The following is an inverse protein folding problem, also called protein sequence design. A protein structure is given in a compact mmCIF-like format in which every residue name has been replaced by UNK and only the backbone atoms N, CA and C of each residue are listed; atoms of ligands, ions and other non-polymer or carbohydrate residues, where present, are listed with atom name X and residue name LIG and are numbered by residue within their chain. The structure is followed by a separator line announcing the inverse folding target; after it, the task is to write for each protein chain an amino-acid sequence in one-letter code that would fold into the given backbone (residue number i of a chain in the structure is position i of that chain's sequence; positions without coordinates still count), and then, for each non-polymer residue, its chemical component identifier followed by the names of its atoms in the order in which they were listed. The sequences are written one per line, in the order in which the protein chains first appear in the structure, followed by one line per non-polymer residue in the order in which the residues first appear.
data_IF_144614940864
#
_entry.id   IF_144614940864
#
_cell.length_a   1.000
_cell.length_b   1.000
_cell.length_c   1.000
_cell.angle_alpha   90.00
_cell.angle_beta   90.00
_cell.angle_gamma   90.00
#
_symmetry.space_group_name_H-M   'P 1'
#
loop_
_entity.id
_entity.type
_entity.pdbx_description
1 polymer ?
#
# COMPACT_ATOMS: atom_id res chain seq x y z
N UNK A 1 5.64 -12.46 11.22
CA UNK A 1 6.64 -11.09 10.29
C UNK A 1 6.69 -10.31 10.44
N UNK A 2 8.11 -9.79 10.32
CA UNK A 2 8.79 -8.41 10.94
C UNK A 2 9.31 -7.92 10.31
N UNK A 3 8.73 -6.77 9.78
CA UNK A 3 9.77 -5.81 8.77
C UNK A 3 11.00 -5.27 9.96
N UNK A 4 12.18 -5.02 9.46
CA UNK A 4 13.39 -4.58 10.47
C UNK A 4 13.83 -3.39 9.93
N UNK A 5 14.00 -2.59 10.81
CA UNK A 5 14.53 -1.06 10.40
C UNK A 5 13.88 0.06 9.69
N UNK A 6 14.20 1.35 9.15
CA UNK A 6 13.75 2.14 8.27
C UNK A 6 13.67 1.64 7.05
N UNK A 7 12.33 1.56 6.59
CA UNK A 7 12.17 0.71 5.18
C UNK A 7 12.28 2.82 4.11
N UNK A 8 13.12 2.78 3.04
CA UNK A 8 13.52 3.78 2.29
C UNK A 8 13.68 3.24 1.21
N UNK A 9 13.04 2.47 0.46
CA UNK A 9 13.92 1.42 -1.23
C UNK A 9 13.91 2.85 -2.47
N UNK A 10 14.43 3.14 -3.05
CA UNK A 10 14.53 3.43 -4.35
C UNK A 10 14.16 2.40 -5.22
N UNK A 11 13.21 3.07 -6.23
CA UNK A 11 12.91 2.01 -7.10
C UNK A 11 13.14 3.35 -8.33
N UNK A 12 12.81 2.89 -10.02
CA UNK A 12 12.91 3.22 -11.05
C UNK A 12 11.71 3.57 -11.54
N UNK A 13 10.66 4.41 -12.21
CA UNK A 13 9.37 3.74 -13.19
C UNK A 13 9.75 3.73 -14.32
N UNK A 14 9.42 2.56 -14.84
CA UNK A 14 9.55 1.69 -15.70
C UNK A 14 9.53 2.29 -16.81
N UNK A 15 8.53 3.72 -16.82
CA UNK A 15 8.31 4.27 -18.73
C UNK A 15 9.10 5.39 -18.41
N UNK A 16 9.50 5.94 -17.47
CA UNK A 16 9.97 7.76 -17.76
C UNK A 16 11.45 7.29 -16.85
N UNK A 17 12.10 6.37 -16.02
CA UNK A 17 13.48 5.63 -15.64
C UNK A 17 13.80 7.23 -14.65
N UNK A 18 12.71 7.68 -14.02
CA UNK A 18 12.62 8.50 -12.95
C UNK A 18 12.84 7.84 -11.57
N UNK A 19 13.11 8.23 -10.46
CA UNK A 19 13.56 7.57 -9.50
C UNK A 19 12.12 8.08 -8.59
N UNK A 20 11.81 7.10 -7.73
CA UNK A 20 10.57 7.13 -6.63
C UNK A 20 11.03 6.46 -5.28
N UNK A 21 10.52 6.50 -3.80
CA UNK A 21 11.05 5.69 -2.53
C UNK A 21 9.83 5.09 -2.37
N UNK A 22 9.91 4.23 -1.90
CA UNK A 22 9.18 2.72 -1.62
C UNK A 22 9.55 3.40 0.05
N UNK A 23 8.39 3.74 0.86
CA UNK A 23 8.28 4.06 2.37
C UNK A 23 7.01 3.20 3.14
N UNK A 24 7.31 3.36 4.27
CA UNK A 24 6.30 3.04 5.21
C UNK A 24 5.16 4.39 5.06
N UNK A 25 3.77 4.28 4.79
CA UNK A 25 3.08 5.03 4.99
C UNK A 25 2.81 5.68 6.11
N UNK A 26 3.06 4.95 7.15
CA UNK A 26 3.08 5.64 8.70
C UNK A 26 4.16 6.88 9.02
N UNK A 27 5.28 6.92 7.84
CA UNK A 27 6.57 7.63 7.91
C UNK A 27 5.56 9.19 6.96
N UNK A 28 4.50 9.35 6.60
CA UNK A 28 3.95 9.65 5.85
C UNK A 28 3.70 11.30 6.70
N UNK A 29 3.84 12.48 6.79
CA UNK A 29 3.08 13.43 7.54
C UNK A 29 1.62 13.42 7.73
N UNK A 30 0.44 13.34 8.67
CA UNK A 30 -0.42 13.41 8.86
C UNK A 30 -1.41 14.83 8.80
N UNK A 31 -0.71 15.55 7.50
CA UNK A 31 -1.02 17.29 7.21
C UNK A 31 -2.73 16.98 6.16
N UNK A 32 -2.69 18.49 6.02
CA UNK A 32 -4.01 19.10 5.26
C UNK A 32 -3.19 18.52 3.79
N UNK A 33 -1.72 18.76 3.33
CA UNK A 33 -1.46 18.23 2.09
C UNK A 33 -1.64 16.94 1.52
N UNK A 34 -1.11 16.22 2.82
CA UNK A 34 -0.85 14.63 2.43
C UNK A 34 -2.73 13.99 2.49
N UNK A 35 -3.27 14.45 2.93
CA UNK A 35 -4.97 14.28 2.77
C UNK A 35 -6.13 14.29 1.70
N UNK A 36 -5.13 15.49 1.27
CA UNK A 36 -6.06 16.25 -0.35
C UNK A 36 -5.30 15.50 -1.10
N UNK A 37 -3.88 15.75 -1.17
CA UNK A 37 -3.05 14.49 -2.27
C UNK A 37 -3.91 13.25 -2.44
N UNK A 38 -4.08 12.51 -1.24
CA UNK A 38 -4.66 11.37 -1.36
C UNK A 38 -6.05 11.10 -1.95
N UNK A 39 -6.69 12.12 -1.41
CA UNK A 39 -7.85 12.64 -1.91
C UNK A 39 -8.29 12.58 -3.08
N UNK A 40 -7.53 13.47 -3.70
CA UNK A 40 -7.53 13.64 -5.08
C UNK A 40 -7.43 12.40 -5.82
N UNK A 41 -6.31 11.36 -5.95
CA UNK A 41 -5.21 10.83 -6.14
C UNK A 41 -6.48 9.31 -6.09
N UNK A 42 -7.24 8.94 -4.88
CA UNK A 42 -8.50 8.16 -5.07
C UNK A 42 -9.69 8.29 -5.83
N UNK A 43 -10.13 9.96 -6.15
CA UNK A 43 -11.04 10.44 -6.71
C UNK A 43 -10.51 10.45 -8.54
N UNK A 44 -9.13 9.53 -9.22
CA UNK A 44 -9.08 9.69 -10.15
C UNK A 44 -9.69 8.18 -11.07
N UNK A 45 -10.11 8.56 -12.34
CA UNK A 45 -11.29 7.94 -12.58
C UNK A 45 -10.34 6.05 -12.70
N UNK A 46 -8.79 6.52 -12.62
CA UNK A 46 -8.16 4.64 -13.01
C UNK A 46 -8.19 4.02 -11.44
N UNK A 47 -8.32 5.16 -10.73
CA UNK A 47 -8.49 4.21 -9.22
C UNK A 47 -9.91 4.24 -8.48
N UNK A 48 -10.21 5.48 -8.94
CA UNK A 48 -12.02 5.54 -8.22
C UNK A 48 -12.89 4.51 -8.64
N UNK A 49 -13.14 4.15 -10.17
CA UNK A 49 -13.49 3.29 -10.33
C UNK A 49 -13.78 1.68 -10.26
N UNK A 50 -12.38 1.15 -10.02
CA UNK A 50 -12.07 0.24 -9.80
C UNK A 50 -12.37 -0.39 -7.99
N UNK A 51 -11.66 0.68 -7.27
CA UNK A 51 -11.83 0.54 -5.57
C UNK A 51 -12.84 0.79 -4.86
N UNK A 52 -13.34 2.41 -5.29
CA UNK A 52 -13.98 3.33 -4.51
C UNK A 52 -15.64 3.18 -5.01
N UNK A 53 -16.11 3.28 -6.69
CA UNK A 53 -16.90 3.63 -7.24
C UNK A 53 -18.01 2.70 -6.46
N UNK A 54 -18.28 1.37 -6.24
CA UNK A 54 -19.24 0.62 -5.74
C UNK A 54 -19.09 0.84 -4.67
N UNK A 55 -18.16 0.52 -3.47
CA UNK A 55 -17.86 1.08 -2.26
C UNK A 55 -18.67 2.13 -1.50
N UNK A 56 -18.68 3.22 -2.38
CA UNK A 56 -19.31 4.59 -2.23
C UNK A 56 -20.47 4.76 -2.72
N UNK A 57 -20.80 3.76 -3.17
CA UNK A 57 -22.26 4.00 -3.75
C UNK A 57 -21.96 5.49 -5.06
N UNK A 58 -21.02 5.37 -5.61
CA UNK A 58 -20.71 6.24 -6.52
C UNK A 58 -20.03 7.59 -6.23
N UNK A 59 -20.64 7.91 -4.63
CA UNK A 59 -20.19 9.39 -4.23
C UNK A 59 -18.60 9.30 -4.38
N UNK A 60 -18.36 10.59 -4.40
CA UNK A 60 -17.00 10.81 -4.56
C UNK A 60 -15.59 10.56 -3.03
N UNK A 61 -14.58 10.09 -3.33
CA UNK A 61 -14.17 9.55 -2.13
C UNK A 61 -13.61 10.98 -1.20
N UNK A 62 -14.17 11.04 0.13
CA UNK A 62 -14.03 12.17 0.46
C UNK A 62 -12.51 12.27 1.85
N UNK A 63 -12.35 13.47 2.30
CA UNK A 63 -10.54 13.66 2.72
C UNK A 63 -11.12 12.65 4.23
N UNK A 64 -12.19 12.29 4.97
CA UNK A 64 -12.28 11.53 6.37
C UNK A 64 -11.85 10.45 5.81
N UNK A 65 -11.78 10.30 4.65
CA UNK A 65 -11.65 8.47 4.38
C UNK A 65 -10.14 8.51 4.06
N UNK A 66 -9.21 9.73 3.57
CA UNK A 66 -7.73 9.95 3.69
C UNK A 66 -7.41 9.49 4.57
N UNK A 67 -8.06 10.58 5.87
CA UNK A 67 -7.30 10.75 7.16
C UNK A 67 -7.25 9.19 7.45
N UNK A 68 -8.26 8.59 7.29
CA UNK A 68 -8.74 7.30 8.32
C UNK A 68 -7.92 6.39 7.83
N UNK A 69 -7.09 6.07 6.47
CA UNK A 69 -6.64 5.31 5.92
C UNK A 69 -5.02 5.74 6.48
N UNK A 70 -4.64 6.84 6.48
CA UNK A 70 -3.24 7.20 7.36
C UNK A 70 -3.32 7.24 8.47
N UNK A 71 -3.99 6.55 9.59
CA UNK A 71 -4.51 6.56 10.75
C UNK A 71 -4.09 5.03 10.93
N UNK A 72 -5.29 4.58 10.08
CA UNK A 72 -5.02 2.87 10.07
C UNK A 72 -3.46 2.46 9.26
N UNK A 73 -3.19 3.05 8.26
CA UNK A 73 -1.17 2.65 8.52
C UNK A 73 -0.49 2.76 9.66
N UNK A 74 -1.03 3.81 9.99
CA UNK A 74 -0.09 4.19 11.93
C UNK A 74 -0.05 2.74 12.64
N UNK A 75 -1.60 2.49 12.28
CA UNK A 75 -1.72 1.69 13.67
C UNK A 75 -1.37 0.38 12.76
N UNK A 76 -1.63 0.04 12.08
CA UNK A 76 -0.89 -1.32 11.61
C UNK A 76 0.65 -1.95 11.32
N UNK A 77 1.21 -0.44 11.10
CA UNK A 77 2.78 -0.99 11.25
C UNK A 77 3.31 -0.98 13.19
N UNK A 78 2.55 0.04 14.03
CA UNK A 78 2.66 -0.60 14.97
C UNK A 78 2.43 -1.33 15.55
N UNK A 79 0.96 -2.29 15.34
CA UNK A 79 0.61 -3.25 15.90
C UNK A 79 1.45 -4.50 15.34
N UNK A 80 2.00 -4.00 14.33
CA UNK A 80 2.45 -5.10 13.24
C UNK A 80 1.38 -6.30 12.86
N UNK A 81 0.25 -5.80 12.42
CA UNK A 81 -0.52 -6.37 11.79
C UNK A 81 -1.03 -6.54 10.12
N UNK A 82 -0.49 -5.25 9.68
CA UNK A 82 -0.77 -4.95 8.49
C UNK A 82 0.11 -4.27 7.72
N UNK A 83 0.16 -3.34 6.72
CA UNK A 83 1.76 -2.80 6.31
C UNK A 83 1.58 -2.31 4.95
N UNK A 84 1.05 -1.36 5.18
CA UNK A 84 1.23 -0.29 3.92
C UNK A 84 1.90 0.84 3.59
N UNK A 85 2.82 0.72 2.31
CA UNK A 85 3.76 1.32 1.67
C UNK A 85 3.30 2.37 0.97
N UNK A 86 3.94 3.66 0.87
CA UNK A 86 3.65 4.95 0.35
C UNK A 86 4.76 4.76 -1.13
N UNK A 87 4.92 5.16 -2.42
CA UNK A 87 5.69 5.75 -3.12
C UNK A 87 5.73 6.89 -3.82
N UNK A 88 6.78 7.56 -3.26
CA UNK A 88 6.40 8.88 -3.45
C UNK A 88 7.74 9.48 -4.28
N UNK A 89 7.47 10.46 -5.00
CA UNK A 89 8.53 11.18 -6.26
C UNK A 89 9.70 11.77 -5.66
N UNK A 90 10.87 12.20 -5.74
CA UNK A 90 11.84 13.04 -4.99
C UNK A 90 11.29 14.32 -5.18
N UNK A 91 10.57 15.43 -5.24
CA UNK A 91 9.52 15.69 -4.81
C UNK A 91 9.01 15.85 -3.63
N UNK A 92 8.69 14.76 -3.25
CA UNK A 92 8.34 14.03 -1.87
C UNK A 92 6.30 13.87 -2.62
N UNK A 93 6.33 13.98 -3.58
CA UNK A 93 4.42 13.23 -4.18
C UNK A 93 4.32 12.23 -3.92
N UNK A 94 3.41 11.92 -3.25
CA UNK A 94 2.44 10.51 -3.44
C UNK A 94 2.04 10.53 -4.43
N UNK A 95 2.60 9.14 -5.30
CA UNK A 95 2.33 8.52 -6.46
C UNK A 95 1.59 7.72 -6.51
N UNK A 96 1.85 6.57 -5.65
CA UNK A 96 1.10 5.45 -5.50
C UNK A 96 0.93 4.50 -3.95
N UNK A 97 0.18 3.91 -3.57
CA UNK A 97 0.51 3.15 -2.41
C UNK A 97 0.35 1.51 -2.53
N UNK A 98 0.99 0.69 -1.82
CA UNK A 98 1.02 -0.62 -1.90
C UNK A 98 0.62 -1.11 -0.41
N UNK A 99 0.20 -2.44 -0.07
CA UNK A 99 -0.58 -2.79 0.87
C UNK A 99 -0.07 -4.32 1.22
N UNK A 100 0.18 -4.83 2.58
CA UNK A 100 -0.05 -6.06 2.60
C UNK A 100 -1.08 -6.29 3.95
N UNK A 101 -2.27 -7.19 3.36
CA UNK A 101 -3.11 -7.29 4.38
C UNK A 101 -3.42 -7.68 5.81
N UNK A 102 -2.44 -8.37 6.12
CA UNK A 102 -2.68 -8.93 7.07
C UNK A 102 -0.89 -9.22 7.80
N UNK A 103 -0.59 -9.69 8.56
CA UNK A 103 0.99 -10.23 8.94
C UNK A 103 0.96 -11.74 9.29
N UNK A 104 0.42 -13.00 8.23
CA UNK A 104 -0.11 -14.14 7.99
C UNK A 104 1.36 -14.30 7.16
N UNK A 105 1.80 -15.40 6.98
CA UNK A 105 2.48 -15.96 6.13
C UNK A 105 1.90 -16.45 4.73
N UNK A 106 0.99 -16.22 4.61
CA UNK A 106 0.55 -16.00 3.23
C UNK A 106 -0.33 -15.01 3.59
N UNK A 107 -0.44 -13.69 2.81
CA UNK A 107 -0.91 -12.99 2.53
C UNK A 107 -1.55 -11.94 1.53
N UNK A 108 -2.66 -11.18 1.35
CA UNK A 108 -3.07 -10.32 0.55
C UNK A 108 -2.13 -9.26 0.67
N UNK A 109 -2.23 -8.61 -0.84
CA UNK A 109 -1.82 -7.60 -1.25
C UNK A 109 -2.99 -6.76 -1.97
N UNK A 110 -2.94 -5.78 -1.91
CA UNK A 110 -3.97 -4.38 -2.49
C UNK A 110 -2.36 -3.22 -2.84
N UNK A 111 -2.93 -2.29 -4.03
CA UNK A 111 -2.38 -1.24 -4.79
C UNK A 111 -3.28 -0.21 -5.32
N UNK A 112 -3.10 0.67 -5.10
CA UNK A 112 -3.63 1.56 -6.19
C UNK A 112 -2.27 2.45 -6.84
N UNK A 113 -2.02 3.36 -7.87
CA UNK A 113 -1.39 4.47 -8.58
C UNK A 113 -2.25 5.91 -9.08
N UNK A 114 -1.65 6.58 -9.28
CA UNK A 114 -2.10 7.84 -9.77
C UNK A 114 -1.88 7.66 -11.16
N UNK A 115 -2.55 8.25 -12.07
CA UNK A 115 -2.14 8.09 -13.58
C UNK A 115 -1.54 9.54 -13.92
N UNK A 116 -1.36 10.09 -13.19
CA UNK A 116 0.19 10.63 -13.52
C UNK A 116 1.41 10.25 -12.99
N UNK A 117 1.74 9.81 -12.20
CA UNK A 117 3.13 8.23 -12.25
C UNK A 117 2.52 7.19 -12.70
N UNK A 118 1.92 7.11 -14.22
CA UNK A 118 2.27 5.43 -14.28
C UNK A 118 3.82 5.19 -14.38
N UNK A 119 4.03 3.68 -14.55
CA UNK A 119 4.67 2.48 -14.82
C UNK A 119 5.86 2.60 -12.94
N UNK A 120 4.92 3.22 -12.34
CA UNK A 120 5.85 2.91 -10.96
C UNK A 120 5.81 1.58 -10.14
N UNK A 121 3.98 1.19 -10.65
CA UNK A 121 3.83 0.38 -9.70
C UNK A 121 4.60 -0.99 -9.79
N UNK A 122 4.51 -1.89 -11.40
CA UNK A 122 5.43 -2.79 -11.07
C UNK A 122 6.81 -2.73 -10.30
N UNK A 123 7.73 -1.75 -10.47
CA UNK A 123 8.77 -1.91 -9.39
C UNK A 123 8.62 -1.89 -8.00
N UNK A 124 7.25 -0.83 -7.64
CA UNK A 124 6.58 -0.97 -6.19
C UNK A 124 6.45 -2.16 -5.31
N UNK A 125 5.34 -2.82 -6.28
CA UNK A 125 4.86 -3.96 -5.99
C UNK A 125 6.19 -5.47 -5.84
N UNK A 126 7.34 -5.09 -6.89
CA UNK A 126 8.24 -5.75 -6.61
C UNK A 126 9.10 -6.06 -5.32
N UNK A 127 9.43 -4.40 -5.10
CA UNK A 127 10.24 -4.20 -3.94
C UNK A 127 9.28 -4.62 -2.68
N UNK A 128 8.27 -4.05 -2.81
CA UNK A 128 7.17 -4.71 -1.81
C UNK A 128 7.46 -6.12 -1.08
N UNK A 129 7.43 -7.00 -2.59
CA UNK A 129 7.72 -8.81 -2.67
C UNK A 129 8.56 -8.87 -2.00
N UNK A 130 10.16 -8.29 -2.01
CA UNK A 130 11.49 -8.78 -1.69
C UNK A 130 11.45 -8.59 -0.15
N UNK A 131 10.66 -7.43 0.56
CA UNK A 131 11.13 -6.92 1.60
C UNK A 131 9.80 -7.46 2.80
N UNK A 132 8.85 -8.23 2.08
CA UNK A 132 8.01 -9.65 2.85
C UNK A 132 8.70 -10.46 2.77
N UNK A 133 9.25 -11.07 1.44
CA UNK A 133 10.34 -12.13 1.64
C UNK A 133 11.51 -11.92 3.07
N UNK A 134 11.91 -10.75 2.80
CA UNK A 134 12.98 -10.64 4.05
C UNK A 134 12.57 -10.58 5.43
N UNK A 135 10.82 -10.33 5.39
CA UNK A 135 10.27 -10.52 6.64
C UNK A 135 9.78 -11.63 6.85
N UNK A 136 9.86 -12.49 6.32
CA UNK A 136 9.38 -13.88 6.70
C UNK A 136 7.94 -14.28 6.28
N UNK A 137 7.13 -13.23 5.19
CA UNK A 137 6.39 -14.40 4.20
C UNK A 137 6.88 -15.26 3.54
N UNK A 138 5.60 -16.12 3.46
CA UNK A 138 5.81 -17.20 2.25
C UNK A 138 5.58 -16.90 1.17
N UNK A 139 3.98 -16.46 1.43
CA UNK A 139 3.35 -15.90 -0.38
C UNK A 139 2.65 -15.21 -0.29
N UNK A 140 2.64 -14.31 -1.31
CA UNK A 140 1.30 -13.32 -1.48
C UNK A 140 0.38 -13.88 -2.46
N UNK A 141 -0.89 -12.91 -2.40
CA UNK A 141 -1.76 -13.02 -3.42
C UNK A 141 -2.76 -11.56 -3.45
N UNK A 142 -3.21 -11.74 -4.56
CA UNK A 142 -4.05 -10.73 -5.25
C UNK A 142 -5.11 -10.91 -5.93
N UNK A 143 -6.43 -10.01 -5.28
CA UNK A 143 -7.46 -10.28 -6.43
C UNK A 143 -7.55 -8.85 -7.17
N UNK A 144 -8.25 -9.11 -8.65
CA UNK A 144 -8.03 -8.11 -9.15
C UNK A 144 -9.85 -8.76 -10.41
N UNK A 145 -10.54 -6.99 -10.46
CA UNK A 145 -11.68 -6.96 -10.68
C UNK A 145 -11.80 -8.00 -12.27
N UNK A 146 -12.34 -8.58 -12.90
CA UNK A 146 -13.14 -8.89 -14.45
C UNK A 146 -12.42 -7.70 -14.86
N UNK A 147 -11.59 -7.41 -16.31
CA UNK A 147 -11.47 -6.46 -17.48
C UNK A 147 -9.84 -5.71 -16.61
N UNK A 148 -9.91 -5.82 -15.60
CA UNK A 148 -8.94 -4.99 -14.96
C UNK A 148 -7.22 -5.18 -15.14
N UNK A 149 -7.16 -5.29 -16.66
CA UNK A 149 -6.33 -5.57 -17.06
C UNK A 149 -4.83 -4.86 -16.97
N UNK A 150 -4.93 -3.46 -16.30
CA UNK A 150 -3.70 -2.70 -15.62
C UNK A 150 -2.91 -3.35 -14.89
N UNK A 151 -4.11 -4.07 -13.40
CA UNK A 151 -3.59 -4.73 -12.60
C UNK A 151 -2.97 -6.06 -13.00
N UNK A 152 -3.78 -6.67 -13.65
CA UNK A 152 -3.32 -8.11 -13.56
C UNK A 152 -1.87 -8.04 -14.79
N UNK A 153 -1.39 -7.23 -15.71
CA UNK A 153 -0.02 -6.62 -16.19
C UNK A 153 0.60 -6.29 -15.37
N UNK A 154 0.08 -5.54 -13.98
CA UNK A 154 1.23 -5.19 -13.29
C UNK A 154 1.59 -6.44 -12.38
N UNK A 155 0.67 -7.20 -11.95
CA UNK A 155 1.14 -8.84 -11.39
C UNK A 155 1.78 -9.99 -11.48
N UNK A 156 1.59 -10.07 -13.26
CA UNK A 156 2.06 -11.03 -14.55
C UNK A 156 3.87 -10.04 -14.30
N UNK A 157 3.93 -9.09 -14.29
CA UNK A 157 5.45 -8.97 -14.63
C UNK A 157 5.79 -9.07 -13.32
N UNK A 158 5.48 -8.61 -12.30
CA UNK A 158 6.28 -9.15 -10.85
C UNK A 158 6.63 -10.47 -10.73
N UNK A 159 5.88 -11.78 -11.34
CA UNK A 159 6.06 -12.62 -11.59
C UNK A 159 4.46 -13.32 -10.82
N UNK A 160 3.98 -12.49 -10.13
CA UNK A 160 2.25 -13.36 -10.10
C UNK A 160 1.68 -14.41 -11.03
N UNK A 161 1.18 -15.73 -10.73
CA UNK A 161 0.91 -16.27 -11.75
C UNK A 161 -0.87 -16.65 -11.29
N UNK A 162 -1.73 -16.49 -12.29
CA UNK A 162 -3.19 -16.26 -12.03
C UNK A 162 -3.59 -17.79 -11.78
N UNK A 163 -3.75 -18.20 -10.76
CA UNK A 163 -4.72 -19.75 -10.32
C UNK A 163 -6.09 -19.19 -10.28
N UNK A 164 -6.79 -20.80 -10.56
CA UNK A 164 -8.29 -21.14 -10.77
C UNK A 164 -8.83 -20.64 -9.33
N UNK A 165 -10.33 -19.47 -9.10
CA UNK A 165 -10.67 -19.31 -8.13
C UNK A 165 -11.78 -20.13 -7.62
N UNK A 166 -11.81 -20.38 -6.23
CA UNK A 166 -13.23 -21.42 -5.96
C UNK A 166 -14.51 -19.94 -5.64
N UNK A 167 -14.06 -18.66 -5.64
CA UNK A 167 -14.93 -17.90 -5.25
C UNK A 167 -16.14 -17.67 -6.61
N UNK A 168 -17.07 -17.27 -6.32
CA UNK A 168 -18.18 -16.67 -7.75
C UNK A 168 -18.04 -15.40 -7.53
N UNK A 169 -17.05 -14.69 -7.33
CA UNK A 169 -17.38 -13.54 -7.45
C UNK A 169 -16.66 -12.51 -8.81
N UNK A 170 -16.36 -12.83 -9.72
CA UNK A 170 -16.11 -12.22 -10.78
C UNK A 170 -14.72 -11.55 -10.77
N UNK A 171 -14.21 -11.99 -9.94
CA UNK A 171 -12.52 -11.61 -9.65
C UNK A 171 -11.09 -13.10 -9.94
N UNK A 172 -10.27 -12.36 -10.01
CA UNK A 172 -9.71 -13.31 -10.93
C UNK A 172 -7.80 -13.25 -9.67
N UNK A 173 -7.52 -14.66 -9.19
CA UNK A 173 -6.61 -14.70 -8.03
C UNK A 173 -5.19 -14.63 -8.71
N UNK A 174 -4.72 -13.75 -8.06
CA UNK A 174 -2.97 -13.79 -8.16
C UNK A 174 -2.28 -14.40 -7.17
N UNK A 175 -1.19 -15.47 -7.68
CA UNK A 175 -0.40 -15.50 -6.01
C UNK A 175 1.25 -15.79 -6.57
N UNK A 176 2.19 -15.28 -5.78
CA UNK A 176 3.42 -15.18 -5.64
C UNK A 176 4.15 -16.25 -4.79
N UNK A 177 4.68 -17.18 -4.24
CA UNK A 177 5.62 -17.71 -3.78
C UNK A 177 6.80 -16.97 -3.75
N UNK A 178 7.15 -16.78 -2.42
CA UNK A 178 8.17 -16.07 -2.08
C UNK A 178 9.32 -16.77 -1.36
N UNK A 179 9.34 -17.85 -1.30
CA UNK A 179 10.26 -19.17 -1.12
C UNK A 179 11.47 -19.15 -2.34
N UNK A 180 12.73 -19.27 -1.99
CA UNK A 180 13.80 -19.28 -2.92
C UNK A 180 13.81 -17.87 -3.31
N UNK A 181 13.10 -16.92 -3.41
CA UNK A 181 13.41 -15.72 -3.79
C UNK A 181 14.96 -15.26 -3.28
N UNK A 182 15.61 -14.52 -4.14
CA UNK A 182 16.87 -14.29 -3.51
C UNK A 182 17.64 -13.42 -2.76
N UNK A 183 17.67 -13.30 -1.47
CA UNK A 183 17.70 -12.31 -0.47
C UNK A 183 18.68 -11.57 -0.63
N UNK A 184 18.16 -10.80 -1.68
CA UNK A 184 19.60 -9.04 -2.06
C UNK A 184 19.19 -8.30 -0.42
N UNK A 185 20.49 -8.19 -0.13
CA UNK A 185 20.53 -7.18 0.68
C UNK A 185 20.39 -5.95 0.40
N UNK A 186 19.19 -5.41 0.27
CA UNK A 186 18.63 -3.94 0.22
C UNK A 186 19.28 -2.96 0.99
N UNK A 187 20.80 -2.55 0.52
CA UNK A 187 21.34 -1.63 1.13
C UNK A 187 20.84 -0.11 1.50
N UNK A 188 20.23 0.28 2.48
CA UNK A 188 19.92 1.20 2.98
C UNK A 188 20.54 2.62 2.61
N UNK A 189 20.09 3.14 1.40
CA UNK A 189 21.63 4.57 1.68
C UNK A 189 20.44 5.35 2.68
N UNK A 190 21.55 6.17 3.41
CA UNK A 190 21.12 7.27 4.41
C UNK A 190 20.71 8.23 3.68
N UNK A 191 19.35 8.52 3.25
CA UNK A 191 19.23 10.60 3.71
C UNK A 191 19.62 11.48 4.50
N UNK A 192 19.88 12.61 4.18
CA UNK A 192 20.40 13.16 5.52
C UNK A 192 19.32 13.61 6.43
N UNK A 193 19.53 13.24 7.33
CA UNK A 193 18.23 13.82 8.67
C UNK A 193 18.21 15.53 8.56
N UNK A 194 16.76 15.46 8.47
CA UNK A 194 16.51 16.95 8.68
C UNK A 194 16.35 16.98 10.04
N UNK A 195 16.62 18.26 10.88
CA UNK A 195 17.10 18.50 11.99
C UNK A 195 16.09 18.28 13.29
N UNK A 196 15.95 17.33 14.16
CA UNK A 196 14.69 16.99 15.46
C UNK A 196 14.40 18.20 16.10
N UNK A 197 13.18 18.69 15.55
CA UNK A 197 12.37 19.46 16.57
C UNK A 197 11.70 18.96 17.82
N UNK A 198 11.65 19.47 18.93
CA UNK A 198 11.17 19.02 20.14
C UNK A 198 9.63 18.50 19.94
N UNK A 199 9.67 17.21 20.52
CA UNK A 199 8.44 16.70 20.81
C UNK A 199 7.73 17.18 21.66
N UNK A 200 6.36 17.93 22.15
CA UNK A 200 5.73 17.83 23.03
C UNK A 200 4.35 16.98 23.07
N UNK A 201 4.82 16.05 23.64
CA UNK A 201 3.75 15.26 24.35
C UNK A 201 2.62 15.74 24.92
N UNK A 202 1.15 15.67 24.36
CA UNK A 202 0.10 15.33 25.21
C UNK A 202 -0.17 14.17 25.67
N UNK A 203 -0.54 13.78 27.25
CA UNK A 203 -1.33 12.84 27.85
C UNK A 203 -2.45 12.20 27.57
N UNK A 204 -2.56 10.52 27.43
CA UNK A 204 -3.69 9.93 27.84
C UNK A 204 -5.33 10.62 27.64
N UNK A 205 -5.86 9.34 26.94
CA UNK A 205 -7.18 8.86 26.90
C UNK A 205 -6.61 7.45 26.28
N UNK A 206 -7.32 6.24 26.83
CA UNK A 206 -7.16 4.53 26.69
C UNK A 206 -8.74 4.63 26.16
N UNK A 207 -8.97 4.26 24.85
CA UNK A 207 -9.72 3.01 24.38
C UNK A 207 -9.11 1.77 23.90
N UNK A 208 -9.97 0.89 24.55
CA UNK A 208 -10.02 -0.30 23.95
C UNK A 208 -9.42 -0.52 22.02
N UNK A 209 -8.69 -1.62 21.39
CA UNK A 209 -8.77 -1.71 20.15
C UNK A 209 -10.05 -2.27 19.33
N UNK A 210 -10.11 -1.81 18.37
CA UNK A 210 -11.57 -2.46 17.55
C UNK A 210 -10.77 -3.64 17.48
N UNK A 211 -12.07 -4.64 17.44
CA UNK A 211 -11.65 -6.09 16.67
C UNK A 211 -11.40 -6.29 15.02
N UNK A 212 -10.60 -7.45 14.92
CA UNK A 212 -9.75 -7.39 13.68
C UNK A 212 -10.79 -6.89 12.41
N UNK A 213 -10.39 -6.17 11.76
CA UNK A 213 -11.56 -5.65 10.47
C UNK A 213 -10.71 -6.52 9.48
N UNK A 214 -11.83 -7.82 8.73
CA UNK A 214 -11.45 -8.47 7.83
C UNK A 214 -12.04 -7.73 6.64
N UNK A 215 -11.18 -7.04 5.62
CA UNK A 215 -11.93 -6.25 4.63
C UNK A 215 -11.61 -4.75 5.34
N UNK A 216 -10.68 -3.87 4.28
CA UNK A 216 -11.17 -2.87 4.89
C UNK A 216 -12.17 -2.31 3.59
N UNK A 217 -13.67 -2.25 4.14
CA UNK A 217 -14.82 -2.45 3.39
C UNK A 217 -14.88 -0.46 3.18
N UNK A 218 -15.01 -0.15 2.68
CA UNK A 218 -15.31 1.07 2.45
C UNK A 218 -16.78 1.37 2.81
N UNK A 219 -17.57 0.45 3.10
CA UNK A 219 -18.98 -0.18 3.62
C UNK A 219 -19.42 0.61 5.26
N UNK A 220 -18.68 1.38 6.12
CA UNK A 220 -18.91 1.61 7.46
C UNK A 220 -20.06 2.90 7.57
N UNK A 221 -20.51 2.84 7.77
CA UNK A 221 -22.03 3.32 7.85
C UNK A 221 -21.33 4.58 8.82
N UNK A 222 -21.95 5.74 8.74
CA UNK A 222 -22.06 6.28 9.47
C UNK A 222 -23.59 6.38 9.94
N UNK A 223 -24.06 5.88 11.26
CA UNK A 223 -25.37 6.26 11.66
C UNK A 223 -24.92 6.62 13.18
#
# INVERSE_FOLDING_TARGET
MRFRGPINVRIVNCLTKRPYFLIRACDLELDAGSIERITRICNEPDVYDWLFRKPLSGKPYPEGKARQWLEWARAGWSANSHFIFAVISEAKDIAAACQIKSNEDVAEIGYWASHTHRGVMTNAVSAMCLLAANAGFRELYAYTDEGNTRSEAVLSRVGFVRVPDVRSDNRSRFELSLTGLPCKKVAPKRLPHPASLPVTHPAGAGGAPPVAADHWDATQDDS
#
